data_IF_638360729881
#
_entry.id   IF_638360729881
#
_cell.length_a   1.000
_cell.length_b   1.000
_cell.length_c   1.000
_cell.angle_alpha   90.00
_cell.angle_beta   90.00
_cell.angle_gamma   90.00
#
_symmetry.space_group_name_H-M   'P 1'
#
loop_
_entity.id
_entity.type
_entity.pdbx_description
1 polymer ?
#
# COMPACT_ATOMS: atom_id res chain seq x y z
N UNK A 1 9.15 -18.64 -3.84
CA UNK A 1 7.56 -17.36 -4.35
C UNK A 1 7.88 -16.97 -5.48
N UNK A 2 5.96 -17.41 -5.67
CA UNK A 2 5.90 -17.39 -7.39
C UNK A 2 5.30 -16.08 -7.37
N UNK A 3 6.20 -14.95 -8.20
CA UNK A 3 6.02 -13.82 -8.15
C UNK A 3 4.59 -13.29 -9.21
N UNK A 4 4.53 -14.22 -10.49
CA UNK A 4 3.82 -14.20 -11.11
C UNK A 4 2.22 -14.39 -10.79
N UNK A 5 1.94 -15.27 -9.80
CA UNK A 5 1.12 -15.44 -8.85
C UNK A 5 0.58 -14.38 -7.74
N UNK A 6 1.13 -13.46 -7.17
CA UNK A 6 1.44 -12.28 -6.65
C UNK A 6 1.06 -10.92 -7.46
N UNK A 7 1.70 -11.18 -8.67
CA UNK A 7 1.35 -9.61 -9.63
C UNK A 7 0.22 -9.67 -9.99
N UNK A 8 -0.44 -10.98 -10.41
CA UNK A 8 -1.98 -11.21 -11.09
C UNK A 8 -2.87 -10.94 -10.04
N UNK A 9 -2.65 -11.31 -8.62
CA UNK A 9 -3.51 -10.80 -7.71
C UNK A 9 -3.55 -9.63 -7.64
N UNK A 10 -2.75 -8.74 -7.13
CA UNK A 10 -2.30 -7.13 -6.94
C UNK A 10 -3.15 -6.75 -8.41
N UNK A 11 -2.93 -6.92 -9.78
CA UNK A 11 -3.36 -6.18 -10.81
C UNK A 11 -4.78 -6.30 -10.88
N UNK A 12 -5.36 -7.61 -10.23
CA UNK A 12 -6.57 -7.83 -10.67
C UNK A 12 -7.50 -7.34 -8.65
N UNK A 13 -6.72 -6.92 -8.05
CA UNK A 13 -6.82 -5.96 -6.84
C UNK A 13 -7.41 -4.44 -6.83
N UNK A 14 -6.27 -4.53 -7.81
CA UNK A 14 -6.17 -2.42 -8.28
C UNK A 14 -7.63 -2.43 -9.03
N UNK A 15 -8.30 -3.52 -10.00
CA UNK A 15 -9.17 -3.77 -10.92
C UNK A 15 -10.37 -3.58 -10.19
N UNK A 16 -10.59 -4.24 -9.19
CA UNK A 16 -11.65 -4.52 -8.49
C UNK A 16 -11.87 -2.97 -7.46
N UNK A 17 -11.14 -2.82 -6.92
CA UNK A 17 -10.96 -1.48 -6.07
C UNK A 17 -11.46 0.26 -7.09
N UNK A 18 -10.85 -0.12 -8.37
CA UNK A 18 -10.66 0.95 -9.30
C UNK A 18 -12.31 0.89 -9.37
N UNK A 19 -12.61 -0.37 -10.01
CA UNK A 19 -14.48 -0.15 -10.39
C UNK A 19 -15.19 -0.06 -8.97
N UNK A 20 -15.08 -0.19 -7.99
CA UNK A 20 -15.94 -0.26 -7.22
C UNK A 20 -16.01 1.64 -6.89
N UNK A 21 -14.43 1.87 -6.91
CA UNK A 21 -14.85 3.51 -6.73
C UNK A 21 -15.05 4.31 -8.01
N UNK A 22 -14.87 3.94 -9.39
CA UNK A 22 -15.66 4.33 -10.61
C UNK A 22 -17.40 4.20 -10.37
N UNK A 23 -17.93 3.55 -9.80
CA UNK A 23 -19.25 2.90 -9.22
C UNK A 23 -19.92 3.82 -8.43
N UNK A 24 -19.10 4.43 -7.59
CA UNK A 24 -19.22 4.88 -6.13
C UNK A 24 -19.07 6.71 -6.07
N UNK A 25 -18.00 7.00 -7.59
CA UNK A 25 -18.18 8.30 -8.08
C UNK A 25 -18.54 8.77 -8.86
N UNK A 26 -19.26 7.88 -10.17
CA UNK A 26 -19.58 8.24 -10.83
C UNK A 26 -19.04 8.51 -12.35
N UNK A 27 -17.81 8.71 -11.97
CA UNK A 27 -16.59 8.91 -13.40
C UNK A 27 -15.59 7.50 -13.48
N UNK A 28 -15.18 7.13 -14.76
CA UNK A 28 -14.14 7.21 -15.70
C UNK A 28 -12.98 7.54 -15.04
N UNK A 29 -11.82 6.24 -14.78
CA UNK A 29 -10.77 6.99 -13.85
C UNK A 29 -9.69 6.81 -15.11
N UNK A 30 -8.59 7.62 -15.16
CA UNK A 30 -7.63 7.65 -16.18
C UNK A 30 -6.52 6.40 -16.26
N UNK A 31 -6.61 5.66 -17.15
CA UNK A 31 -5.59 4.66 -16.76
C UNK A 31 -4.31 5.13 -17.58
N UNK A 32 -3.10 5.32 -16.83
CA UNK A 32 -1.67 5.68 -17.51
C UNK A 32 -0.70 4.29 -17.15
N UNK A 33 -0.50 2.99 -18.18
CA UNK A 33 0.29 2.26 -17.88
C UNK A 33 1.68 2.62 -18.92
N UNK A 34 2.99 2.35 -18.32
CA UNK A 34 4.23 3.02 -17.75
C UNK A 34 5.45 1.87 -17.97
N UNK A 35 6.53 2.25 -18.61
CA UNK A 35 7.45 1.01 -18.83
C UNK A 35 8.64 1.89 -17.90
N UNK A 36 9.42 1.71 -17.57
CA UNK A 36 10.88 2.43 -17.07
C UNK A 36 11.83 1.91 -18.44
N UNK A 37 12.61 2.88 -18.81
CA UNK A 37 12.90 3.08 -19.99
C UNK A 37 14.48 1.72 -19.74
N UNK A 38 15.11 1.30 -20.69
CA UNK A 38 16.25 0.62 -20.71
C UNK A 38 17.31 1.22 -20.34
N UNK A 39 18.22 0.49 -19.51
CA UNK A 39 19.37 0.91 -19.20
C UNK A 39 19.30 1.91 -17.81
N UNK A 40 18.02 2.41 -17.42
CA UNK A 40 17.73 3.13 -16.16
C UNK A 40 18.40 2.26 -15.18
N UNK A 41 18.50 2.71 -13.61
CA UNK A 41 18.40 2.21 -12.80
C UNK A 41 17.46 1.34 -11.95
N UNK A 42 16.65 1.72 -12.58
CA UNK A 42 15.15 0.13 -12.06
C UNK A 42 14.33 0.10 -13.64
N UNK A 43 14.01 -0.96 -13.86
CA UNK A 43 13.69 -1.94 -14.85
C UNK A 43 12.14 -2.05 -14.35
N UNK A 44 11.39 -2.48 -15.24
CA UNK A 44 9.67 -2.98 -14.66
C UNK A 44 8.79 -1.97 -15.33
N UNK A 45 7.43 -2.55 -15.01
CA UNK A 45 6.66 -1.45 -15.24
C UNK A 45 5.36 -1.15 -14.04
N UNK A 46 4.35 -0.32 -14.83
CA UNK A 46 3.36 -0.19 -13.69
C UNK A 46 2.35 0.32 -14.34
N UNK A 47 0.89 0.66 -13.71
CA UNK A 47 -0.86 1.10 -13.93
C UNK A 47 -1.28 1.89 -12.96
N UNK A 48 -0.83 3.40 -13.34
CA UNK A 48 -1.52 4.67 -12.33
C UNK A 48 -3.09 4.60 -12.71
N UNK A 49 -3.64 4.57 -11.80
CA UNK A 49 -4.96 4.58 -12.13
C UNK A 49 -5.64 5.79 -11.59
N UNK A 50 -6.38 6.92 -12.13
CA UNK A 50 -6.49 8.28 -11.27
C UNK A 50 -7.86 8.59 -11.58
N UNK A 51 -8.03 9.72 -10.72
CA UNK A 51 -9.35 10.33 -10.81
C UNK A 51 -9.05 12.17 -10.42
N UNK A 52 -9.42 13.39 -11.19
CA UNK A 52 -9.19 14.31 -10.22
C UNK A 52 -10.72 15.36 -11.09
N UNK A 53 -11.11 15.61 -10.17
CA UNK A 53 -12.13 16.12 -9.92
C UNK A 53 -13.39 15.40 -10.54
N UNK A 54 -13.71 14.53 -9.52
CA UNK A 54 -14.44 13.45 -9.59
C UNK A 54 -15.97 13.57 -8.51
N UNK A 55 -16.71 12.71 -9.00
CA UNK A 55 -17.99 12.73 -8.12
C UNK A 55 -18.15 12.78 -6.75
N UNK A 56 -17.57 11.86 -6.78
CA UNK A 56 -17.24 11.54 -5.08
C UNK A 56 -15.65 12.15 -4.37
N UNK A 57 -14.76 11.71 -5.22
CA UNK A 57 -13.09 11.94 -4.82
C UNK A 57 -12.88 13.30 -5.51
N UNK A 58 -12.61 14.26 -5.10
CA UNK A 58 -12.03 15.35 -5.36
C UNK A 58 -10.26 15.34 -6.42
N UNK A 59 -9.74 14.28 -5.48
CA UNK A 59 -8.35 13.74 -6.19
C UNK A 59 -8.10 12.45 -5.68
N UNK A 60 -8.11 10.95 -6.39
CA UNK A 60 -7.80 9.54 -6.09
C UNK A 60 -6.72 9.15 -6.84
N UNK A 61 -5.85 8.29 -6.29
CA UNK A 61 -4.96 7.43 -7.03
C UNK A 61 -5.13 5.98 -6.47
N UNK A 62 -5.21 4.71 -7.63
CA UNK A 62 -5.14 3.40 -7.09
C UNK A 62 -3.75 2.78 -8.03
N UNK A 63 -2.56 2.61 -7.68
CA UNK A 63 -1.04 2.27 -8.59
C UNK A 63 -0.89 1.29 -8.26
N UNK A 64 -0.70 0.76 -9.63
CA UNK A 64 0.29 -0.89 -9.67
C UNK A 64 1.74 -0.53 -10.05
N UNK A 65 2.70 -1.21 -9.51
CA UNK A 65 3.90 -1.19 -9.80
C UNK A 65 4.33 -2.56 -9.88
N UNK A 66 5.64 -3.23 -10.39
CA UNK A 66 5.93 -4.13 -10.40
C UNK A 66 8.02 -4.05 -11.03
N UNK A 67 8.81 -3.62 -10.51
CA UNK A 67 9.96 -2.61 -10.50
C UNK A 67 11.21 -4.11 -10.14
N UNK A 68 12.25 -3.59 -10.81
CA UNK A 68 13.62 -4.44 -10.37
C UNK A 68 14.72 -3.40 -10.77
N UNK A 69 15.72 -3.90 -9.12
CA UNK A 69 16.99 -3.38 -9.36
C UNK A 69 17.52 -3.86 -9.47
N UNK A 70 19.15 -3.52 -9.66
CA UNK A 70 20.31 -4.33 -9.30
C UNK A 70 20.79 -3.95 -7.80
N UNK A 71 20.49 -2.92 -6.98
CA UNK A 71 20.79 -2.78 -5.85
C UNK A 71 19.38 -2.33 -4.76
N UNK A 72 19.46 -2.61 -3.69
CA UNK A 72 18.60 -2.39 -2.59
C UNK A 72 18.55 -0.83 -2.47
N UNK A 73 17.29 -0.19 -2.43
CA UNK A 73 16.78 0.96 -1.91
C UNK A 73 17.49 1.19 -0.05
N UNK A 74 18.23 2.12 0.29
CA UNK A 74 18.91 2.61 1.41
C UNK A 74 18.06 2.17 2.46
N UNK A 75 16.35 2.51 2.17
CA UNK A 75 15.44 2.12 3.29
C UNK A 75 15.06 0.52 3.25
N UNK A 76 15.33 -0.25 2.61
CA UNK A 76 15.41 -1.55 2.79
C UNK A 76 16.45 -2.06 3.27
N UNK A 77 17.65 -2.17 3.09
CA UNK A 77 18.76 -2.33 3.96
C UNK A 77 19.28 -1.52 5.25
N UNK A 78 18.21 -0.81 5.51
CA UNK A 78 17.84 -0.13 6.99
C UNK A 78 17.51 -0.97 8.27
N UNK A 79 17.21 -2.12 8.04
CA UNK A 79 16.39 -3.21 8.89
C UNK A 79 17.21 -4.68 8.19
N UNK A 80 17.79 -4.26 7.10
CA UNK A 80 18.50 -5.78 6.68
C UNK A 80 19.92 -5.40 5.98
N UNK A 81 20.90 -5.06 6.50
CA UNK A 81 22.37 -4.76 6.01
C UNK A 81 22.68 -5.86 5.43
N UNK A 82 22.55 -7.02 5.71
CA UNK A 82 23.32 -8.41 5.16
C UNK A 82 22.85 -8.62 3.69
N UNK A 83 22.01 -7.51 2.85
CA UNK A 83 21.30 -7.24 2.09
C UNK A 83 21.67 -6.18 1.15
N UNK A 84 22.56 -5.79 1.81
CA UNK A 84 23.21 -4.96 0.89
C UNK A 84 23.73 -4.88 -0.68
N UNK A 85 23.53 -4.04 -1.71
CA UNK A 85 23.48 -4.58 -2.95
C UNK A 85 23.18 -5.59 -4.09
N UNK A 86 22.12 -6.09 -2.97
CA UNK A 86 21.82 -7.47 -3.76
C UNK A 86 20.65 -7.01 -4.53
N UNK A 87 20.26 -7.70 -5.99
CA UNK A 87 19.14 -7.31 -7.18
C UNK A 87 18.10 -7.67 -6.39
N UNK A 88 17.03 -6.96 -6.32
CA UNK A 88 15.61 -7.07 -5.84
C UNK A 88 14.45 -6.73 -6.77
N UNK A 89 13.43 -7.39 -6.25
CA UNK A 89 12.29 -6.93 -7.40
C UNK A 89 11.41 -6.73 -5.93
N UNK A 90 10.50 -5.76 -6.78
CA UNK A 90 9.01 -5.37 -5.72
C UNK A 90 7.92 -4.84 -6.28
N UNK A 91 6.75 -5.74 -5.97
CA UNK A 91 5.63 -5.41 -6.59
C UNK A 91 4.40 -4.80 -5.30
N UNK A 92 3.20 -4.17 -5.62
CA UNK A 92 2.78 -3.90 -5.15
C UNK A 92 1.26 -2.95 -5.60
N UNK A 93 0.21 -2.99 -4.90
CA UNK A 93 -0.40 -2.00 -5.41
C UNK A 93 -0.58 -1.05 -3.90
N UNK A 94 -0.52 0.81 -4.43
CA UNK A 94 -0.83 1.52 -3.49
C UNK A 94 -1.88 2.90 -3.81
N UNK A 95 -3.10 3.22 -2.81
CA UNK A 95 -3.79 4.11 -3.34
C UNK A 95 -3.69 5.33 -2.28
N UNK A 96 -4.22 6.26 -2.61
CA UNK A 96 -4.57 7.61 -1.83
C UNK A 96 -5.81 7.82 -2.34
N UNK A 97 -7.01 8.32 -1.54
CA UNK A 97 -7.94 8.62 -1.73
C UNK A 97 -8.04 10.20 -0.98
N UNK A 98 -8.99 11.17 -1.51
CA UNK A 98 -8.80 12.50 -1.07
C UNK A 98 -10.55 12.88 -1.70
N UNK A 99 -11.84 12.16 -0.86
CA UNK A 99 -13.06 12.89 -0.88
C UNK A 99 -13.13 14.33 -1.04
N UNK A 100 -14.57 14.70 -1.90
CA UNK A 100 -14.39 16.56 -2.20
C UNK A 100 -15.27 16.34 -0.70
N UNK A 101 -16.18 15.57 -0.08
CA UNK A 101 -17.11 15.99 1.01
C UNK A 101 -15.83 15.90 2.00
N UNK A 102 -16.11 16.91 3.11
CA UNK A 102 -14.72 16.52 4.27
C UNK A 102 -15.78 15.93 5.59
N UNK A 103 -17.10 15.15 5.01
CA UNK A 103 -17.53 14.09 5.86
C UNK A 103 -16.96 12.63 5.64
N UNK A 104 -16.70 12.39 4.30
CA UNK A 104 -15.75 11.41 3.88
C UNK A 104 -14.61 11.41 4.42
N UNK A 105 -13.60 10.66 5.00
CA UNK A 105 -12.44 10.56 5.56
C UNK A 105 -11.41 10.50 4.05
N UNK A 106 -10.08 11.25 4.23
CA UNK A 106 -9.19 10.25 3.44
C UNK A 106 -8.89 9.05 3.79
N UNK A 107 -7.93 8.30 2.80
CA UNK A 107 -7.93 6.70 3.11
C UNK A 107 -6.67 6.49 2.03
N UNK A 108 -5.68 6.14 3.00
CA UNK A 108 -4.66 5.17 2.32
C UNK A 108 -4.50 3.51 2.25
N UNK A 109 -4.14 2.95 1.30
CA UNK A 109 -3.85 1.47 1.78
C UNK A 109 -2.73 1.16 0.58
N UNK A 110 -1.71 0.03 1.06
CA UNK A 110 -0.69 -0.52 0.39
C UNK A 110 -0.53 -1.97 0.47
N UNK A 111 -0.98 -2.83 -0.25
CA UNK A 111 0.09 -4.26 0.13
C UNK A 111 1.24 -4.23 -0.89
N UNK A 112 2.54 -4.95 -0.77
CA UNK A 112 3.38 -4.99 -1.37
C UNK A 112 4.30 -6.31 -1.23
N UNK A 113 5.03 -6.92 -1.92
CA UNK A 113 5.65 -8.07 -1.75
C UNK A 113 7.34 -7.73 -2.64
N UNK A 114 8.17 -7.70 -1.23
CA UNK A 114 9.95 -7.66 -1.95
C UNK A 114 10.34 -8.73 -1.85
N UNK A 115 11.46 -9.16 -3.19
CA UNK A 115 12.22 -9.95 -2.84
C UNK A 115 13.69 -9.39 -3.19
N UNK A 116 15.03 -10.17 -2.37
CA UNK A 116 15.89 -9.61 -2.37
C UNK A 116 16.68 -11.05 -3.10
N UNK A 117 17.83 -10.74 -3.70
CA UNK A 117 18.37 -11.97 -4.60
C UNK A 117 20.11 -12.00 -4.06
N UNK A 118 20.53 -12.07 -3.28
CA UNK A 118 22.27 -11.85 -2.83
C UNK A 118 22.97 -12.75 -3.60
N UNK A 119 24.13 -13.13 -3.48
CA UNK A 119 24.78 -13.83 -4.67
C UNK A 119 24.83 -14.68 -3.60
N UNK A 120 25.20 -16.17 -3.98
CA UNK A 120 25.47 -17.16 -3.59
C UNK A 120 24.51 -17.61 -2.02
N UNK A 121 23.14 -16.81 -1.91
CA UNK A 121 22.35 -17.05 -0.87
C UNK A 121 21.18 -17.19 -1.67
N UNK A 122 20.08 -17.96 -0.86
CA UNK A 122 18.94 -18.02 -0.95
C UNK A 122 18.22 -16.73 -0.94
N UNK A 123 16.87 -16.46 -1.96
CA UNK A 123 16.37 -15.70 -1.82
C UNK A 123 15.89 -15.03 -0.75
N UNK A 124 15.57 -14.11 -0.64
CA UNK A 124 14.70 -13.34 0.85
C UNK A 124 13.40 -12.70 0.48
N UNK A 125 12.37 -12.97 1.02
CA UNK A 125 10.96 -12.54 0.46
C UNK A 125 10.47 -11.94 1.64
N UNK A 126 9.33 -10.71 1.90
CA UNK A 126 9.22 -10.61 2.49
C UNK A 126 7.74 -9.45 2.37
N UNK A 127 6.75 -9.22 3.00
CA UNK A 127 4.86 -8.64 2.50
C UNK A 127 5.43 -7.67 3.33
N UNK A 128 4.82 -6.14 2.88
CA UNK A 128 4.51 -4.97 3.92
C UNK A 128 3.20 -4.89 3.63
N UNK A 129 3.22 -3.84 4.04
CA UNK A 129 1.25 -2.80 3.61
C UNK A 129 0.39 -2.56 4.90
N UNK A 130 -0.22 -2.50 4.76
CA UNK A 130 -1.70 -1.44 5.71
C UNK A 130 -2.51 -0.90 5.48
N UNK A 131 -3.43 0.03 6.00
CA UNK A 131 -4.49 0.82 5.79
C UNK A 131 -4.64 1.24 6.81
N UNK A 132 -5.20 2.87 6.72
CA UNK A 132 -5.28 3.70 7.55
C UNK A 132 -6.35 4.57 7.23
N UNK A 133 -7.28 5.26 7.97
CA UNK A 133 -8.37 6.26 7.98
C UNK A 133 -8.51 7.72 8.22
N UNK A 134 -8.40 8.61 8.02
CA UNK A 134 -8.19 10.06 7.65
C UNK A 134 -8.83 11.28 7.66
N UNK A 135 -9.60 11.23 9.16
CA UNK A 135 -11.46 11.76 8.70
C UNK A 135 -10.86 13.51 8.91
N UNK A 136 -11.27 14.33 8.74
CA UNK A 136 -11.33 15.76 9.03
C UNK A 136 -12.71 16.23 9.71
N UNK A 137 -13.74 15.42 9.54
CA UNK A 137 -15.15 15.30 10.93
C UNK A 137 -15.11 13.93 11.08
N UNK A 138 -14.95 13.34 12.08
CA UNK A 138 -14.62 11.95 12.31
C UNK A 138 -16.15 11.61 13.23
N UNK A 139 -16.79 10.52 12.45
CA UNK A 139 -17.85 9.57 13.12
C UNK A 139 -17.14 8.56 13.72
N UNK A 140 -17.97 8.14 15.06
CA UNK A 140 -17.70 7.35 16.11
C UNK A 140 -17.85 5.63 15.51
N UNK A 141 -18.77 5.63 14.87
CA UNK A 141 -19.49 4.36 13.90
C UNK A 141 -18.58 3.80 13.03
N UNK A 142 -18.12 5.08 11.98
CA UNK A 142 -17.14 4.89 11.11
C UNK A 142 -15.48 4.53 11.55
N UNK A 143 -15.07 5.01 12.61
CA UNK A 143 -14.07 4.64 13.04
C UNK A 143 -14.17 2.67 13.92
N UNK A 144 -15.20 2.62 14.48
CA UNK A 144 -15.61 1.59 14.88
C UNK A 144 -15.72 0.40 13.82
N UNK A 145 -16.36 0.60 13.07
CA UNK A 145 -16.25 -0.48 11.38
C UNK A 145 -15.06 -0.54 11.08
N UNK A 146 -14.33 0.61 10.78
CA UNK A 146 -12.65 0.65 9.84
C UNK A 146 -12.17 -0.85 10.65
N UNK A 147 -12.14 -0.42 11.99
CA UNK A 147 -11.01 -1.04 12.69
C UNK A 147 -11.39 -2.72 13.11
N UNK A 148 -12.89 -2.93 12.79
CA UNK A 148 -13.42 -3.96 12.90
C UNK A 148 -13.37 -4.78 11.63
N UNK A 149 -13.20 -4.02 10.61
CA UNK A 149 -13.02 -4.47 9.43
C UNK A 149 -11.62 -5.26 8.97
N UNK A 150 -10.88 -4.15 9.33
CA UNK A 150 -9.52 -4.72 9.81
C UNK A 150 -8.49 -5.61 10.32
N UNK A 151 -9.13 -6.16 11.40
CA UNK A 151 -9.39 -6.97 12.56
C UNK A 151 -10.06 -8.04 11.97
N UNK A 152 -11.47 -8.15 11.16
CA UNK A 152 -12.05 -9.36 10.83
C UNK A 152 -11.29 -10.03 9.36
N UNK A 153 -10.10 -9.02 9.12
CA UNK A 153 -9.59 -9.34 7.62
C UNK A 153 -8.25 -10.21 8.49
N UNK A 154 -7.74 -9.53 9.29
CA UNK A 154 -6.43 -10.51 10.23
C UNK A 154 -7.07 -11.40 11.14
N UNK A 155 -8.55 -11.94 11.61
CA UNK A 155 -8.59 -12.78 12.23
C UNK A 155 -8.19 -14.90 11.29
N UNK A 156 -8.36 -14.84 10.46
CA UNK A 156 -7.85 -15.78 10.00
C UNK A 156 -6.49 -16.46 10.40
N UNK A 157 -5.72 -15.30 10.54
CA UNK A 157 -4.11 -15.43 10.26
C UNK A 157 -3.78 -15.59 11.85
N UNK A 158 -4.12 -15.24 13.18
CA UNK A 158 -4.28 -15.61 14.61
C UNK A 158 -4.44 -14.46 15.10
N UNK A 159 -4.95 -14.15 15.94
CA UNK A 159 -5.89 -12.82 17.21
C UNK A 159 -4.76 -11.64 17.57
N UNK A 160 -3.45 -12.52 17.81
CA UNK A 160 -2.51 -11.10 17.87
C UNK A 160 -2.09 -9.88 16.88
N UNK A 161 -2.19 -10.71 15.33
CA UNK A 161 -2.17 -9.91 14.31
C UNK A 161 -2.68 -8.44 14.13
N UNK A 162 -3.88 -7.94 14.93
CA UNK A 162 -4.55 -7.03 14.91
C UNK A 162 -3.96 -5.94 15.94
N UNK A 163 -4.10 -6.27 17.21
CA UNK A 163 -3.12 -6.09 17.81
C UNK A 163 -1.82 -5.40 17.53
N UNK A 164 -0.88 -6.12 17.15
CA UNK A 164 0.45 -5.67 16.60
C UNK A 164 0.32 -4.68 15.47
N UNK A 165 -0.27 -4.72 14.45
CA UNK A 165 -0.26 -4.06 13.10
C UNK A 165 -0.90 -2.91 13.73
N UNK A 166 -2.24 -2.89 14.44
CA UNK A 166 -2.46 -1.20 14.80
C UNK A 166 -1.75 -0.51 15.58
N UNK A 167 -0.97 -1.09 16.46
CA UNK A 167 -0.07 -0.40 17.41
C UNK A 167 1.77 -0.05 16.70
N UNK A 168 1.53 -0.78 15.47
CA UNK A 168 2.81 -0.44 14.50
C UNK A 168 2.05 0.61 13.67
N UNK A 169 0.89 0.44 13.39
CA UNK A 169 0.04 1.97 12.24
C UNK A 169 -0.28 3.05 13.58
N UNK A 170 -0.14 2.66 14.50
CA UNK A 170 -0.30 4.37 15.46
C UNK A 170 0.90 4.77 15.79
N UNK A 171 2.15 4.07 15.52
CA UNK A 171 3.38 4.76 15.62
C UNK A 171 4.08 5.27 14.62
N UNK A 172 3.55 4.97 13.01
CA UNK A 172 3.96 4.92 12.13
C UNK A 172 3.95 6.38 11.57
N UNK A 173 2.39 6.26 11.37
CA UNK A 173 2.01 7.35 11.01
C UNK A 173 1.70 8.37 11.84
N UNK A 174 3.06 8.45 12.65
CA UNK A 174 2.32 10.20 13.74
C UNK A 174 4.02 11.00 13.36
N UNK A 175 3.23 12.53 14.10
CA UNK A 175 4.12 13.80 13.26
C UNK A 175 4.71 14.04 14.17
N UNK A 176 5.53 13.79 14.51
CA UNK A 176 6.86 14.07 15.42
C UNK A 176 6.98 15.50 16.29
N UNK A 177 7.08 16.36 14.95
CA UNK A 177 7.10 17.95 14.83
C UNK A 177 5.64 18.33 15.61
N UNK A 178 4.38 18.06 15.16
CA UNK A 178 2.86 18.66 15.76
C UNK A 178 2.55 17.70 16.96
N UNK A 179 3.28 16.29 17.44
CA UNK A 179 2.66 16.16 18.79
C UNK A 179 1.45 15.04 18.13
N UNK A 180 1.07 14.69 17.57
CA UNK A 180 -0.09 14.38 16.79
C UNK A 180 -0.16 13.02 15.84
N UNK A 181 -1.15 12.00 15.89
CA UNK A 181 -1.40 10.95 14.74
C UNK A 181 -1.77 11.90 12.95
N UNK A 182 -1.72 11.36 12.49
CA UNK A 182 -1.68 11.76 11.04
C UNK A 182 -3.02 11.80 10.96
N UNK A 183 -4.18 10.63 11.52
CA UNK A 183 -5.52 10.03 11.51
C UNK A 183 -6.15 8.97 12.53
N UNK A 184 -6.81 8.44 12.14
CA UNK A 184 -7.47 7.37 13.35
C UNK A 184 -6.96 5.95 13.28
N UNK A 185 -5.79 5.79 12.37
CA UNK A 185 -5.01 4.58 12.57
C UNK A 185 -5.62 3.32 11.54
N UNK A 186 -5.53 2.17 11.82
CA UNK A 186 -5.88 1.26 10.74
C UNK A 186 -4.46 0.14 11.29
N UNK A 187 -4.33 -0.61 10.12
CA UNK A 187 -3.44 -1.36 10.31
C UNK A 187 -1.84 -1.10 9.72
N UNK A 188 -0.68 -1.70 9.93
CA UNK A 188 0.74 -1.10 9.85
C UNK A 188 1.21 -2.30 9.51
N UNK A 189 2.16 -3.10 8.45
CA UNK A 189 2.94 -4.36 8.76
C UNK A 189 4.02 -4.18 7.47
N UNK A 190 5.52 -4.14 7.98
CA UNK A 190 6.52 -4.75 7.08
C UNK A 190 7.16 -5.89 7.74
N UNK A 191 8.40 -5.94 6.64
CA UNK A 191 9.37 -7.01 7.23
C UNK A 191 8.36 -8.80 7.51
N UNK A 192 6.92 -9.03 7.09
CA UNK A 192 6.18 -9.57 7.41
C UNK A 192 6.70 -11.36 5.95
N UNK A 193 7.20 -12.18 7.06
CA UNK A 193 7.53 -13.23 6.07
C UNK A 193 7.73 -14.47 6.66
#
# INVERSE_FOLDING_TARGET
MDTQAVRDYLLGLQQRIVDALQQADGHSFLTDAWTRPAGGRLLGDGRSQLVENGGLLERGGCNFSHVTGTQLPPSATAHRPELAGAPFEALGVSLVLHPRNPYVPTVHMNVRLFIARPEGQPPVAWFGGGMDLTPYYGFEDDARHFHASCRDALAPFGEALYPRFKAWCDSYFFLKHRNEPRGIGGIFFDDFA
#
